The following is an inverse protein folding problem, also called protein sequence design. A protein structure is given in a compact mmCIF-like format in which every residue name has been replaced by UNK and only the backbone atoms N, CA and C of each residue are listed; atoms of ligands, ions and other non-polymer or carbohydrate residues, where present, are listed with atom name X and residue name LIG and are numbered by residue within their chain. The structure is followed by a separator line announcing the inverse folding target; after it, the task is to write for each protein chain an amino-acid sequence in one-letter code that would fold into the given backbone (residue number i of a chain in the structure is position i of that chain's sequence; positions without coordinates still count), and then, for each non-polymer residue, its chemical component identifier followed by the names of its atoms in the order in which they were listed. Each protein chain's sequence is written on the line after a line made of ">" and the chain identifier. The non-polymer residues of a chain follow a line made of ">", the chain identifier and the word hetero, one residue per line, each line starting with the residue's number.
data_IF_288939058985
#
_entry.id   IF_288939058985
#
_cell.length_a   1.000
_cell.length_b   1.000
_cell.length_c   1.000
_cell.angle_alpha   90.00
_cell.angle_beta   90.00
_cell.angle_gamma   90.00
#
_symmetry.space_group_name_H-M   'P 1'
#
loop_
_entity.id
_entity.type
_entity.pdbx_description
1 polymer ?
#
# COMPACT_ATOMS: atom_id res chain seq x y z
N UNK A 1 14.62 68.52 -16.25
CA UNK A 1 13.17 68.45 -15.62
C UNK A 1 11.93 68.15 -15.98
N UNK A 2 11.67 66.58 -15.93
CA UNK A 2 10.32 66.56 -15.47
C UNK A 2 9.09 66.80 -16.52
N UNK A 3 8.63 65.60 -17.95
CA UNK A 3 7.48 65.84 -17.98
C UNK A 3 6.86 64.43 -17.44
N UNK A 4 5.44 64.73 -16.51
CA UNK A 4 4.77 63.90 -16.09
C UNK A 4 3.74 64.07 -16.68
N UNK A 5 3.33 63.06 -16.97
CA UNK A 5 0.97 62.40 -17.10
C UNK A 5 0.90 61.47 -17.84
N UNK A 6 1.66 59.91 -17.17
CA UNK A 6 1.21 58.81 -17.99
C UNK A 6 -0.25 58.30 -16.93
N UNK A 7 -0.85 58.76 -18.25
CA UNK A 7 -2.44 58.64 -17.13
C UNK A 7 -2.42 56.69 -17.70
N UNK A 8 -2.19 56.40 -16.41
CA UNK A 8 -2.90 54.57 -16.28
C UNK A 8 -3.94 54.06 -16.90
N UNK A 9 -4.70 53.50 -17.70
CA UNK A 9 -5.89 52.87 -17.78
C UNK A 9 -5.29 51.55 -18.05
N UNK A 10 -6.42 50.71 -17.34
CA UNK A 10 -6.57 49.35 -16.92
C UNK A 10 -7.15 48.35 -18.36
N UNK A 11 -5.71 47.75 -18.61
CA UNK A 11 -6.64 46.04 -19.72
C UNK A 11 -5.85 45.41 -20.59
N UNK A 12 -4.93 44.65 -19.47
CA UNK A 12 -4.17 43.50 -19.93
C UNK A 12 -4.75 42.25 -19.76
N UNK A 13 -5.57 42.28 -20.58
CA UNK A 13 -6.18 41.01 -20.76
C UNK A 13 -6.69 40.85 -22.86
N UNK A 14 -5.78 40.05 -22.89
CA UNK A 14 -6.10 39.31 -24.19
C UNK A 14 -5.42 39.93 -25.41
N UNK A 15 -4.54 39.36 -25.58
CA UNK A 15 -3.43 39.39 -26.65
C UNK A 15 -2.90 38.29 -27.25
N UNK A 16 -4.11 37.23 -28.45
CA UNK A 16 -3.67 35.83 -29.00
C UNK A 16 -2.90 37.10 -30.20
N UNK A 17 -1.57 36.05 -30.71
CA UNK A 17 -0.88 36.53 -31.85
C UNK A 17 -1.48 35.41 -32.67
N UNK A 18 -2.34 35.22 -33.87
CA UNK A 18 -1.89 34.23 -34.48
C UNK A 18 -0.87 33.90 -35.74
N UNK A 19 0.20 33.54 -34.99
CA UNK A 19 1.68 33.32 -35.95
C UNK A 19 1.96 31.70 -35.04
N UNK A 20 1.45 30.97 -35.44
CA UNK A 20 1.70 29.69 -34.70
C UNK A 20 2.94 29.25 -34.34
N UNK A 21 4.09 29.90 -34.34
CA UNK A 21 5.24 29.54 -33.37
C UNK A 21 4.95 29.65 -32.07
N UNK A 22 4.20 28.70 -30.95
CA UNK A 22 5.31 28.34 -29.74
C UNK A 22 6.52 28.57 -29.49
N UNK A 23 6.81 29.85 -28.64
CA UNK A 23 8.06 29.53 -28.33
C UNK A 23 8.65 28.46 -27.80
N UNK A 24 9.59 27.22 -28.48
CA UNK A 24 10.01 26.11 -28.16
C UNK A 24 10.35 25.83 -26.63
N UNK A 25 10.56 26.90 -25.69
CA UNK A 25 11.29 26.79 -24.71
C UNK A 25 9.98 26.95 -23.33
N UNK A 26 8.40 27.03 -24.28
CA UNK A 26 7.30 27.02 -23.18
C UNK A 26 7.32 25.26 -23.14
N UNK A 27 7.28 24.63 -24.36
CA UNK A 27 6.92 23.54 -23.99
C UNK A 27 8.19 22.43 -23.57
N UNK A 28 9.15 23.23 -23.54
CA UNK A 28 10.73 22.69 -22.42
C UNK A 28 9.62 22.93 -20.65
N UNK A 29 9.20 23.57 -20.62
CA UNK A 29 8.84 24.23 -19.22
C UNK A 29 7.68 23.19 -18.78
N UNK A 30 6.39 22.70 -20.15
CA UNK A 30 5.32 22.39 -19.83
C UNK A 30 5.49 20.93 -19.47
N UNK A 31 6.64 20.69 -20.51
CA UNK A 31 7.09 19.09 -20.64
C UNK A 31 7.34 18.73 -18.88
N UNK A 32 8.66 19.35 -18.14
CA UNK A 32 9.49 19.62 -17.33
C UNK A 32 8.15 19.65 -15.97
N UNK A 33 7.32 20.15 -16.02
CA UNK A 33 5.97 20.08 -15.27
C UNK A 33 5.00 18.87 -15.37
N UNK A 34 4.90 18.38 -16.41
CA UNK A 34 4.48 17.02 -17.12
C UNK A 34 4.98 15.51 -16.60
N UNK A 35 6.65 15.90 -16.85
CA UNK A 35 7.48 14.91 -16.06
C UNK A 35 7.93 14.52 -14.81
N UNK A 36 7.51 15.06 -13.64
CA UNK A 36 7.42 14.01 -12.52
C UNK A 36 6.35 13.29 -12.89
N UNK A 37 7.16 12.04 -13.64
CA UNK A 37 6.69 10.94 -13.79
C UNK A 37 6.35 10.42 -12.06
N UNK A 38 5.22 10.85 -11.09
CA UNK A 38 4.97 10.57 -9.77
C UNK A 38 5.55 8.72 -9.62
N UNK A 39 6.46 8.65 -8.73
CA UNK A 39 6.92 7.42 -8.99
C UNK A 39 6.38 7.07 -7.33
N UNK A 40 4.77 6.27 -7.44
CA UNK A 40 4.28 6.10 -6.21
C UNK A 40 4.99 5.50 -4.92
N UNK A 41 4.76 6.29 -3.77
CA UNK A 41 6.04 6.23 -3.02
C UNK A 41 5.56 4.39 -1.97
N UNK A 42 6.28 3.82 -1.35
CA UNK A 42 5.86 3.00 -0.47
C UNK A 42 4.40 3.11 0.41
N UNK A 43 4.56 4.11 0.45
CA UNK A 43 3.27 4.89 1.57
C UNK A 43 1.53 4.96 0.82
N UNK A 44 2.09 5.34 -0.63
CA UNK A 44 0.87 5.45 -1.34
C UNK A 44 0.16 3.99 -1.91
N UNK A 45 1.54 3.59 -2.09
CA UNK A 45 1.16 1.85 -2.81
C UNK A 45 0.49 1.54 -1.19
N UNK A 46 0.96 1.23 -0.12
CA UNK A 46 0.31 0.65 1.23
C UNK A 46 -1.09 1.41 1.46
N UNK A 47 -1.21 2.74 1.65
CA UNK A 47 -2.92 3.25 1.28
C UNK A 47 -3.46 2.98 0.28
N UNK A 48 -3.04 2.16 -1.11
CA UNK A 48 -4.43 1.65 -1.81
C UNK A 48 -4.18 0.20 -1.51
N UNK A 49 -3.47 -0.24 -1.48
CA UNK A 49 -3.38 -1.92 -1.14
C UNK A 49 -4.55 -1.76 0.10
N UNK A 50 -4.23 -0.97 0.84
CA UNK A 50 -5.91 -1.10 2.13
C UNK A 50 -7.34 -1.12 1.97
N UNK A 51 -7.05 0.30 0.33
CA UNK A 51 -8.43 -0.11 0.05
C UNK A 51 -8.79 -1.07 -0.77
N UNK A 52 -8.06 -1.95 -1.29
CA UNK A 52 -7.95 -2.94 -2.22
C UNK A 52 -8.49 -4.40 -1.38
N UNK A 53 -7.93 -3.83 -0.08
CA UNK A 53 -8.46 -5.16 0.74
C UNK A 53 -9.36 -5.22 1.59
N UNK A 54 -10.25 -3.89 1.64
CA UNK A 54 -11.36 -3.32 2.42
C UNK A 54 -12.59 -3.43 0.97
N UNK A 55 -12.13 -3.55 -0.18
CA UNK A 55 -13.33 -3.59 -1.22
C UNK A 55 -13.12 -4.95 -1.50
N UNK A 56 -12.19 -5.72 -0.68
CA UNK A 56 -12.31 -7.48 -0.93
C UNK A 56 -11.91 -8.00 -2.32
N UNK A 57 -11.07 -6.73 -2.72
CA UNK A 57 -9.73 -7.39 -3.65
C UNK A 57 -8.97 -7.78 -3.61
N UNK A 58 -8.64 -8.52 -2.65
CA UNK A 58 -7.38 -9.69 -2.32
C UNK A 58 -6.29 -10.08 -3.15
N UNK A 59 -6.48 -10.25 -4.57
CA UNK A 59 -5.39 -10.47 -5.64
C UNK A 59 -4.64 -8.92 -5.55
N UNK A 60 -5.50 -7.97 -5.99
CA UNK A 60 -4.15 -6.73 -6.25
C UNK A 60 -4.07 -6.08 -4.78
N UNK A 61 -4.60 -6.71 -3.49
CA UNK A 61 -4.40 -6.11 -2.49
C UNK A 61 -2.97 -6.67 -2.21
N UNK A 62 -3.28 -8.10 -2.34
CA UNK A 62 -1.80 -9.06 -2.40
C UNK A 62 -0.70 -8.68 -3.53
N UNK A 63 -0.90 -8.35 -4.38
CA UNK A 63 0.28 -7.94 -5.30
C UNK A 63 0.71 -6.79 -4.78
N UNK A 64 0.57 -5.53 -4.49
CA UNK A 64 0.30 -4.62 -4.11
C UNK A 64 1.50 -5.06 -2.75
N UNK A 65 0.67 -5.43 -2.04
CA UNK A 65 0.89 -5.35 -0.48
C UNK A 65 2.83 -6.46 -1.27
N UNK A 66 2.96 -6.96 -2.10
CA UNK A 66 4.09 -7.42 -1.97
C UNK A 66 5.06 -7.06 -2.26
N UNK A 67 4.67 -5.88 -3.63
CA UNK A 67 5.62 -4.43 -4.00
C UNK A 67 6.11 -3.78 -2.64
N UNK A 68 5.73 -3.84 -1.93
CA UNK A 68 5.50 -2.79 -0.72
C UNK A 68 6.62 -3.38 -0.08
N UNK A 69 6.27 -4.93 0.86
CA UNK A 69 7.68 -5.15 1.70
C UNK A 69 8.61 -5.79 0.81
N UNK A 70 8.92 -5.64 -0.21
CA UNK A 70 9.77 -5.88 -0.88
C UNK A 70 11.20 -4.24 -0.99
N UNK A 71 10.27 -3.28 -0.64
CA UNK A 71 10.84 -2.29 -0.38
C UNK A 71 10.92 -1.54 1.05
N UNK A 72 10.43 -2.75 2.01
CA UNK A 72 10.08 -1.78 3.27
C UNK A 72 10.00 -3.07 4.07
N UNK A 73 10.87 -4.12 3.79
CA UNK A 73 10.53 -5.62 4.37
C UNK A 73 10.37 -5.56 6.00
N UNK A 74 10.54 -4.58 6.78
CA UNK A 74 10.42 -4.74 8.94
C UNK A 74 9.21 -4.35 8.90
N UNK A 75 8.01 -4.19 8.44
CA UNK A 75 6.91 -3.93 9.08
C UNK A 75 5.84 -4.94 9.13
N UNK A 76 5.73 -5.33 10.47
CA UNK A 76 5.06 -5.90 11.01
C UNK A 76 3.49 -6.49 10.30
N UNK A 77 2.64 -5.01 10.84
CA UNK A 77 1.81 -5.11 9.94
C UNK A 77 1.65 -5.07 8.81
N UNK A 78 2.57 -4.60 7.85
CA UNK A 78 2.59 -4.98 6.70
C UNK A 78 2.30 -6.33 5.84
N UNK A 79 3.56 -7.28 6.59
CA UNK A 79 3.57 -8.81 6.88
C UNK A 79 1.74 -9.36 6.48
N UNK A 80 1.18 -8.98 7.97
CA UNK A 80 0.11 -9.32 8.39
C UNK A 80 -0.90 -9.45 7.61
N UNK A 81 -1.22 -8.15 6.79
CA UNK A 81 -1.90 -7.40 6.32
C UNK A 81 -1.84 -8.21 4.62
N UNK A 82 -0.50 -8.47 4.32
CA UNK A 82 0.21 -9.40 3.09
C UNK A 82 -0.56 -10.67 3.44
N UNK A 83 -0.37 -11.69 4.67
CA UNK A 83 -0.93 -12.90 4.85
C UNK A 83 -2.36 -13.03 4.91
N UNK A 84 -3.10 -12.16 5.17
CA UNK A 84 -4.50 -11.50 5.42
C UNK A 84 -4.94 -12.01 3.93
N UNK A 85 -4.15 -10.79 3.09
CA UNK A 85 -4.67 -11.04 1.58
C UNK A 85 -4.76 -12.38 0.90
N UNK A 86 -3.41 -12.97 1.42
CA UNK A 86 -3.05 -14.70 0.71
C UNK A 86 -4.26 -15.01 0.88
N UNK A 87 -4.61 -14.83 2.09
CA UNK A 87 -5.25 -16.61 2.79
C UNK A 87 -6.95 -15.81 2.32
N UNK A 88 -7.49 -14.77 1.60
CA UNK A 88 -8.38 -13.94 1.49
C UNK A 88 -8.79 -14.69 0.08
N UNK A 89 -7.47 -13.91 -0.70
CA UNK A 89 -7.55 -15.34 -1.79
C UNK A 89 -7.15 -16.61 -2.72
N UNK A 90 -7.14 -17.07 -1.06
CA UNK A 90 -7.11 -18.32 -1.46
C UNK A 90 -5.93 -18.81 -1.97
N UNK A 91 -4.24 -18.08 -1.73
CA UNK A 91 -2.86 -18.33 -2.05
C UNK A 91 -2.52 -18.94 -0.88
N UNK A 92 -2.78 -20.21 -0.20
CA UNK A 92 -2.78 -20.30 0.83
C UNK A 92 -1.01 -20.58 1.37
N UNK A 93 -0.58 -21.52 0.52
CA UNK A 93 0.82 -21.42 0.71
C UNK A 93 1.90 -20.15 0.74
N UNK A 94 1.40 -18.98 -0.32
CA UNK A 94 2.29 -17.96 0.29
C UNK A 94 1.45 -17.25 1.99
N UNK A 95 0.01 -17.78 1.92
CA UNK A 95 -0.01 -17.35 3.56
C UNK A 95 0.51 -17.72 4.41
N UNK A 96 0.44 -19.12 4.61
CA UNK A 96 1.72 -19.63 5.42
C UNK A 96 2.80 -19.25 5.33
N UNK A 97 3.89 -19.66 4.39
CA UNK A 97 5.11 -19.23 4.57
C UNK A 97 5.26 -18.00 5.09
N UNK A 98 4.18 -17.16 5.03
CA UNK A 98 4.29 -15.33 5.25
C UNK A 98 3.99 -15.53 6.70
N UNK A 99 3.44 -15.95 7.10
CA UNK A 99 2.88 -16.76 8.63
C UNK A 99 3.98 -16.96 9.57
N UNK A 100 4.92 -18.42 8.88
CA UNK A 100 5.51 -18.64 9.32
C UNK A 100 6.64 -17.69 10.13
N UNK A 101 7.46 -16.47 9.24
CA UNK A 101 7.92 -15.49 9.30
C UNK A 101 7.55 -14.48 10.25
N UNK A 102 6.34 -14.75 10.13
CA UNK A 102 5.84 -13.03 11.31
C UNK A 102 5.71 -14.17 12.71
N UNK A 103 5.53 -15.73 13.03
CA UNK A 103 5.33 -16.15 14.04
C UNK A 103 7.03 -16.56 14.91
N UNK A 104 8.15 -16.75 13.87
CA UNK A 104 9.29 -16.80 13.92
C UNK A 104 10.00 -15.20 14.70
N UNK A 105 9.75 -14.72 13.95
CA UNK A 105 10.51 -13.20 14.35
C UNK A 105 9.33 -12.59 15.46
N UNK A 106 8.23 -12.66 15.51
CA UNK A 106 7.14 -11.96 16.18
C UNK A 106 6.06 -13.14 17.55
N UNK A 107 7.30 -13.88 18.42
CA UNK A 107 6.05 -15.08 18.97
C UNK A 107 4.87 -14.72 19.41
N UNK A 108 4.80 -13.31 19.82
CA UNK A 108 3.38 -12.95 20.46
C UNK A 108 2.77 -12.49 19.76
N UNK A 109 2.72 -12.28 19.12
CA UNK A 109 1.82 -11.66 17.84
C UNK A 109 0.74 -12.71 17.24
N UNK A 110 -0.54 -13.15 18.34
CA UNK A 110 -1.41 -13.81 18.52
C UNK A 110 -2.49 -13.96 17.29
N UNK A 111 -2.74 -12.71 16.86
CA UNK A 111 -3.52 -12.58 15.53
C UNK A 111 -2.79 -13.84 14.37
N UNK A 112 -1.44 -13.60 14.22
CA UNK A 112 -0.33 -14.52 13.41
C UNK A 112 -0.68 -15.85 13.44
N UNK A 113 -0.66 -16.17 14.52
CA UNK A 113 -0.81 -17.67 15.43
C UNK A 113 -2.17 -18.09 14.78
N UNK A 114 -3.74 -17.50 15.13
CA UNK A 114 -4.86 -17.71 14.58
C UNK A 114 -4.96 -18.07 13.44
N UNK A 115 -4.18 -16.83 12.51
CA UNK A 115 -4.36 -16.83 10.88
C UNK A 115 -3.65 -18.23 10.74
N UNK A 116 -2.58 -18.46 11.08
CA UNK A 116 -1.69 -19.77 10.86
C UNK A 116 -2.49 -20.87 11.26
N UNK A 117 -3.13 -21.07 12.12
CA UNK A 117 -4.03 -22.21 12.03
C UNK A 117 -5.11 -22.75 10.93
N UNK A 118 -5.86 -21.16 11.52
CA UNK A 118 -6.72 -21.46 9.74
C UNK A 118 -6.06 -21.82 8.39
N UNK A 119 -5.27 -21.07 7.95
CA UNK A 119 -4.80 -21.56 6.62
C UNK A 119 -4.20 -22.94 6.46
N UNK A 120 -3.97 -23.60 7.90
CA UNK A 120 -3.81 -24.59 7.73
C UNK A 120 -4.61 -25.88 7.69
N UNK A 121 -5.78 -25.37 8.57
CA UNK A 121 -7.43 -25.89 8.18
C UNK A 121 -7.57 -26.04 6.72
N UNK A 122 -7.53 -24.89 6.42
CA UNK A 122 -8.06 -24.58 4.75
C UNK A 122 -7.29 -25.38 3.74
N UNK A 123 -6.05 -25.91 4.18
CA UNK A 123 -5.16 -26.55 3.37
C UNK A 123 -5.50 -28.32 3.73
N UNK A 124 -6.12 -28.23 4.42
CA UNK A 124 -6.94 -30.26 4.81
C UNK A 124 -5.87 -30.50 5.63
N UNK A 125 -5.18 -29.65 6.80
CA UNK A 125 -3.74 -30.31 7.84
C UNK A 125 -4.11 -30.03 9.31
N UNK A 126 -5.14 -30.18 9.19
CA UNK A 126 -6.02 -30.10 10.79
C UNK A 126 -4.60 -30.24 12.13
N UNK A 127 -4.42 -31.16 11.91
CA UNK A 127 -3.20 -32.12 13.52
C UNK A 127 -1.79 -31.02 12.78
N UNK A 128 -1.55 -30.48 12.21
CA UNK A 128 -0.27 -28.87 11.80
C UNK A 128 -1.23 -27.83 12.25
N UNK A 129 -2.25 -27.59 12.26
CA UNK A 129 -3.26 -26.20 12.28
C UNK A 129 -3.29 -26.30 14.20
N UNK A 130 -3.61 -27.50 15.22
CA UNK A 130 -3.74 -27.68 15.91
C UNK A 130 -3.14 -26.53 17.26
N UNK A 131 -1.39 -26.99 16.86
CA UNK A 131 -0.83 -26.12 18.13
C UNK A 131 -0.90 -24.72 17.76
N UNK A 132 -0.85 -24.29 16.46
CA UNK A 132 -0.85 -22.85 16.69
C UNK A 132 -2.27 -22.33 16.89
N UNK A 133 -3.15 -22.52 16.75
CA UNK A 133 -4.54 -22.48 17.44
C UNK A 133 -4.27 -22.28 18.94
N UNK A 134 -3.82 -23.21 19.41
CA UNK A 134 -4.08 -23.21 21.30
C UNK A 134 -3.13 -22.47 21.52
N UNK A 135 -1.60 -21.72 20.74
CA UNK A 135 -1.33 -20.36 20.90
C UNK A 135 -1.40 -19.15 20.85
N UNK A 136 -2.58 -19.37 19.75
CA UNK A 136 -3.45 -17.98 19.50
C UNK A 136 -4.48 -17.98 20.77
N UNK A 137 -5.22 -18.93 21.22
CA UNK A 137 -5.79 -19.15 22.59
C UNK A 137 -5.34 -18.36 23.65
N UNK A 138 -3.98 -18.86 23.86
CA UNK A 138 -2.90 -18.48 24.83
C UNK A 138 -2.97 -16.79 24.92
N UNK A 139 -2.17 -16.44 23.77
CA UNK A 139 -2.43 -15.51 23.67
C UNK A 139 -3.01 -14.30 23.57
N UNK A 140 -4.04 -14.88 23.01
CA UNK A 140 -5.90 -13.52 22.84
C UNK A 140 -6.71 -13.44 24.65
N UNK A 141 -5.91 -14.54 25.59
CA UNK A 141 -6.59 -14.59 27.00
C UNK A 141 -8.01 -15.41 27.29
N UNK A 142 -8.08 -16.31 26.06
CA UNK A 142 -8.65 -17.33 26.36
C UNK A 142 -8.41 -18.40 27.23
N UNK A 143 -7.11 -18.40 27.93
CA UNK A 143 -6.69 -19.35 28.90
C UNK A 143 -6.66 -18.84 30.59
N UNK A 144 -7.73 -17.34 30.32
CA UNK A 144 -7.03 -16.83 31.84
C UNK A 144 -8.47 -17.28 32.88
N UNK A 145 -9.41 -17.98 32.52
CA UNK A 145 -9.93 -18.62 33.75
C UNK A 145 -9.50 -20.42 34.23
N UNK A 146 -8.73 -20.50 35.07
CA UNK A 146 -8.72 -21.59 36.16
C UNK A 146 -9.11 -21.33 37.70
#
# INVERSE_FOLDING_TARGET
>A
MNNELSVHDSTMFNAYQPNGEVAADRWVTAKRLFDAEHVETPAEKWERAQLLFESRDYVRAAELLAAVAGEVPFQTDLHLLLARAYYHSAQLGNAEARLRVIVDRDPVEHYAHLLLGRTLERQGRPEEAAPWLRLAAAFGGDLAEV
#
